data_IF_655378887943
#
_entry.id   IF_655378887943
#
_cell.length_a   1.000
_cell.length_b   1.000
_cell.length_c   1.000
_cell.angle_alpha   90.00
_cell.angle_beta   90.00
_cell.angle_gamma   90.00
#
_symmetry.space_group_name_H-M   'P 1'
#
loop_
_entity.id
_entity.type
_entity.pdbx_description
1 polymer ?
#
# COMPACT_ATOMS: atom_id res chain seq x y z
N UNK A 1 -26.43 -112.48 -65.37
CA UNK A 1 -26.67 -113.88 -65.83
C UNK A 1 -27.83 -113.99 -66.28
N UNK A 2 -28.94 -113.35 -66.65
CA UNK A 2 -30.09 -113.85 -67.73
C UNK A 2 -29.76 -114.50 -68.68
N UNK A 3 -29.71 -115.64 -69.08
CA UNK A 3 -29.92 -116.47 -69.91
C UNK A 3 -30.14 -115.62 -71.54
N UNK A 4 -29.90 -115.64 -72.18
CA UNK A 4 -30.83 -115.01 -73.77
C UNK A 4 -31.84 -116.29 -74.06
N UNK A 5 -33.09 -115.85 -73.75
CA UNK A 5 -34.06 -116.28 -73.95
C UNK A 5 -34.11 -116.17 -75.71
N UNK A 6 -33.57 -117.54 -76.10
CA UNK A 6 -34.10 -117.04 -77.85
C UNK A 6 -35.00 -116.32 -78.48
N UNK A 7 -35.24 -115.47 -78.94
CA UNK A 7 -36.55 -114.70 -79.35
C UNK A 7 -36.44 -115.43 -81.11
N UNK A 8 -35.05 -115.84 -81.36
CA UNK A 8 -34.64 -116.98 -82.90
C UNK A 8 -35.55 -118.53 -82.60
N UNK A 9 -35.74 -118.82 -81.49
CA UNK A 9 -36.62 -120.02 -81.02
C UNK A 9 -37.98 -120.02 -81.32
N UNK A 10 -38.67 -118.99 -80.87
CA UNK A 10 -39.95 -118.74 -80.77
C UNK A 10 -40.51 -117.96 -82.07
N UNK A 11 -39.90 -117.35 -83.25
CA UNK A 11 -39.72 -116.97 -84.72
C UNK A 11 -39.29 -118.05 -85.18
N UNK A 12 -38.58 -118.76 -85.19
CA UNK A 12 -38.42 -120.63 -85.68
C UNK A 12 -39.79 -121.34 -85.63
N UNK A 13 -40.58 -121.46 -84.68
CA UNK A 13 -41.41 -121.91 -84.16
C UNK A 13 -43.10 -121.39 -85.25
N UNK A 14 -42.80 -120.04 -85.07
CA UNK A 14 -44.16 -119.41 -85.93
C UNK A 14 -44.07 -119.28 -87.78
N UNK A 15 -42.51 -119.70 -87.73
CA UNK A 15 -42.06 -119.47 -89.40
C UNK A 15 -42.48 -121.10 -89.76
N UNK A 16 -42.48 -121.93 -89.03
CA UNK A 16 -42.80 -123.38 -89.02
C UNK A 16 -44.52 -123.55 -89.58
N UNK A 17 -44.99 -122.45 -88.52
CA UNK A 17 -46.54 -122.61 -88.45
C UNK A 17 -47.07 -121.82 -89.89
N UNK A 18 -46.30 -121.03 -90.26
CA UNK A 18 -46.55 -120.02 -91.43
C UNK A 18 -46.50 -121.14 -92.69
N UNK A 19 -45.53 -122.06 -92.86
CA UNK A 19 -45.12 -122.51 -93.66
C UNK A 19 -45.57 -124.00 -94.36
N UNK A 20 -47.10 -124.51 -93.97
CA UNK A 20 -47.09 -125.33 -94.21
C UNK A 20 -48.43 -125.00 -95.62
N UNK A 21 -48.66 -126.10 -96.04
CA UNK A 21 -49.36 -125.36 -97.92
C UNK A 21 -50.77 -125.93 -97.27
N UNK A 22 -51.78 -125.20 -97.71
CA UNK A 22 -53.38 -125.26 -97.62
C UNK A 22 -53.64 -126.68 -97.85
N UNK A 23 -53.48 -128.05 -98.18
CA UNK A 23 -53.60 -128.46 -99.17
C UNK A 23 -53.97 -130.16 -98.35
N UNK A 24 -54.37 -130.14 -96.93
CA UNK A 24 -54.90 -131.32 -96.18
C UNK A 24 -55.73 -131.30 -95.56
N UNK A 25 -56.69 -130.32 -95.08
CA UNK A 25 -57.60 -130.81 -94.09
C UNK A 25 -58.89 -131.24 -94.47
N UNK A 26 -58.68 -132.73 -94.99
CA UNK A 26 -59.80 -133.76 -95.06
C UNK A 26 -59.45 -135.22 -93.99
N UNK A 27 -58.34 -135.42 -93.23
CA UNK A 27 -58.06 -136.74 -93.36
C UNK A 27 -57.56 -136.79 -91.83
N UNK A 28 -58.18 -136.43 -90.38
CA UNK A 28 -57.73 -136.53 -89.42
C UNK A 28 -58.34 -136.24 -88.47
N UNK A 29 -60.06 -136.64 -88.35
CA UNK A 29 -61.03 -136.37 -87.27
C UNK A 29 -60.79 -137.31 -86.28
N UNK A 30 -60.18 -138.18 -85.60
CA UNK A 30 -59.59 -139.28 -84.89
C UNK A 30 -58.52 -138.91 -83.78
N UNK A 31 -57.88 -137.43 -83.74
CA UNK A 31 -57.15 -137.61 -82.58
C UNK A 31 -56.93 -135.80 -82.10
N UNK A 32 -58.32 -135.52 -82.38
CA UNK A 32 -58.47 -134.34 -81.31
C UNK A 32 -58.71 -134.55 -79.96
N UNK A 33 -59.00 -135.30 -79.36
CA UNK A 33 -59.64 -135.47 -78.17
C UNK A 33 -57.81 -135.90 -76.97
N UNK A 34 -57.10 -136.39 -78.31
CA UNK A 34 -55.17 -137.09 -77.43
C UNK A 34 -54.57 -135.74 -77.40
N UNK A 35 -54.86 -134.88 -78.58
CA UNK A 35 -54.22 -133.63 -77.92
C UNK A 35 -54.74 -132.36 -77.46
N UNK A 36 -56.03 -132.88 -77.38
CA UNK A 36 -56.57 -131.67 -76.31
C UNK A 36 -56.26 -131.88 -74.69
N UNK A 37 -56.06 -133.59 -74.27
CA UNK A 37 -55.89 -133.97 -73.29
C UNK A 37 -54.50 -133.53 -72.88
N UNK A 38 -53.29 -133.46 -73.33
CA UNK A 38 -51.76 -133.23 -73.76
C UNK A 38 -52.25 -132.18 -73.36
N UNK A 39 -52.31 -130.93 -74.38
CA UNK A 39 -52.77 -129.39 -74.32
C UNK A 39 -53.31 -129.03 -72.96
N UNK A 40 -54.36 -129.46 -72.56
CA UNK A 40 -55.19 -129.44 -70.83
C UNK A 40 -54.13 -129.75 -70.06
N UNK A 41 -53.26 -130.78 -69.84
CA UNK A 41 -52.03 -130.95 -68.81
C UNK A 41 -50.88 -129.54 -69.21
N UNK A 42 -50.63 -129.35 -70.22
CA UNK A 42 -50.08 -128.03 -70.44
C UNK A 42 -50.33 -126.98 -70.36
N UNK A 43 -51.64 -126.36 -70.36
CA UNK A 43 -52.28 -125.34 -70.57
C UNK A 43 -52.38 -125.12 -68.48
N UNK A 44 -52.37 -126.12 -67.67
CA UNK A 44 -52.35 -126.05 -66.67
C UNK A 44 -51.08 -125.39 -65.64
N UNK A 45 -50.39 -126.13 -66.39
CA UNK A 45 -48.64 -126.31 -66.15
C UNK A 45 -48.11 -124.77 -66.63
N UNK A 46 -48.64 -124.47 -67.56
CA UNK A 46 -48.44 -122.98 -67.76
C UNK A 46 -48.73 -122.04 -67.50
N UNK A 47 -50.17 -122.26 -66.87
CA UNK A 47 -50.71 -121.25 -66.04
C UNK A 47 -50.34 -121.19 -64.90
N UNK A 48 -50.10 -122.51 -63.80
CA UNK A 48 -48.64 -122.58 -62.86
C UNK A 48 -47.61 -121.51 -62.83
N UNK A 49 -46.76 -121.79 -64.11
CA UNK A 49 -45.59 -121.41 -64.28
C UNK A 49 -45.83 -119.70 -64.63
N UNK A 50 -47.05 -119.20 -65.25
CA UNK A 50 -47.01 -118.00 -65.43
C UNK A 50 -47.66 -117.55 -64.23
N UNK A 51 -48.34 -117.71 -63.46
CA UNK A 51 -48.77 -117.25 -62.29
C UNK A 51 -47.35 -117.28 -60.93
N UNK A 52 -46.39 -118.40 -61.28
CA UNK A 52 -45.55 -118.27 -60.65
C UNK A 52 -44.58 -116.82 -60.87
N UNK A 53 -44.36 -117.05 -61.96
CA UNK A 53 -43.16 -115.81 -62.98
C UNK A 53 -44.16 -114.36 -62.58
N UNK A 54 -45.68 -114.11 -62.52
CA UNK A 54 -46.04 -113.09 -62.32
C UNK A 54 -46.08 -112.39 -60.43
N UNK A 55 -45.91 -113.61 -59.41
CA UNK A 55 -45.38 -113.19 -58.82
C UNK A 55 -44.03 -112.72 -57.86
N UNK A 56 -43.10 -113.95 -58.67
CA UNK A 56 -41.59 -113.23 -58.78
C UNK A 56 -41.47 -111.84 -59.62
N UNK A 57 -41.96 -111.82 -60.27
CA UNK A 57 -41.88 -110.19 -61.11
C UNK A 57 -42.35 -108.94 -60.40
N UNK A 58 -43.76 -109.75 -59.36
CA UNK A 58 -44.13 -108.40 -58.43
C UNK A 58 -43.55 -108.11 -57.36
N UNK A 59 -42.61 -109.24 -56.77
CA UNK A 59 -41.81 -109.40 -55.92
C UNK A 59 -40.27 -109.05 -56.28
N UNK A 60 -39.48 -108.85 -57.29
CA UNK A 60 -38.53 -108.54 -57.77
C UNK A 60 -39.09 -106.55 -58.03
N UNK A 61 -39.87 -106.19 -58.57
CA UNK A 61 -40.58 -105.10 -59.18
C UNK A 61 -40.82 -104.54 -57.62
N UNK A 62 -41.25 -104.71 -56.33
CA UNK A 62 -42.15 -104.41 -55.40
C UNK A 62 -40.81 -104.02 -54.46
N UNK A 63 -39.66 -104.80 -54.67
CA UNK A 63 -38.00 -104.87 -54.09
C UNK A 63 -37.65 -103.96 -54.81
N UNK A 64 -37.32 -103.83 -56.06
CA UNK A 64 -36.73 -102.63 -56.82
C UNK A 64 -37.04 -101.63 -56.66
N UNK A 65 -38.80 -101.65 -56.72
CA UNK A 65 -38.90 -99.92 -55.94
C UNK A 65 -38.69 -99.39 -54.66
N UNK A 66 -38.61 -100.01 -54.02
CA UNK A 66 -38.25 -100.06 -52.31
C UNK A 66 -36.79 -99.80 -52.60
N UNK A 67 -35.86 -100.21 -53.03
CA UNK A 67 -34.65 -99.96 -53.25
C UNK A 67 -34.47 -98.25 -54.02
N UNK A 68 -35.10 -97.59 -55.13
CA UNK A 68 -35.62 -97.06 -55.94
C UNK A 68 -35.86 -95.90 -54.68
N UNK A 69 -36.47 -95.65 -54.33
CA UNK A 69 -36.96 -95.04 -53.09
C UNK A 69 -36.03 -94.76 -51.92
N UNK A 70 -35.03 -95.31 -51.91
CA UNK A 70 -33.59 -95.22 -50.74
C UNK A 70 -32.92 -94.39 -51.34
N UNK A 71 -32.12 -94.71 -52.85
CA UNK A 71 -31.77 -94.08 -53.64
C UNK A 71 -32.15 -92.36 -53.62
N UNK A 72 -33.47 -92.83 -53.75
CA UNK A 72 -33.99 -90.85 -53.72
C UNK A 72 -33.71 -90.23 -52.58
N UNK A 73 -33.86 -90.97 -51.69
CA UNK A 73 -34.14 -90.41 -50.06
C UNK A 73 -32.39 -89.75 -50.19
N UNK A 74 -31.82 -90.97 -50.45
CA UNK A 74 -30.28 -90.10 -50.47
C UNK A 74 -29.66 -89.83 -51.30
N UNK A 75 -30.44 -89.12 -52.15
CA UNK A 75 -30.07 -88.01 -53.20
C UNK A 75 -30.45 -87.08 -52.77
N UNK A 76 -31.54 -86.51 -52.11
CA UNK A 76 -32.31 -85.68 -51.55
C UNK A 76 -32.02 -85.01 -50.02
N UNK A 77 -31.11 -86.40 -49.43
CA UNK A 77 -29.86 -85.75 -48.29
C UNK A 77 -28.74 -85.31 -48.51
N UNK A 78 -28.11 -85.82 -49.70
CA UNK A 78 -27.06 -85.58 -50.17
C UNK A 78 -27.02 -84.49 -50.82
N UNK A 79 -28.10 -83.72 -51.59
CA UNK A 79 -28.34 -82.04 -52.32
C UNK A 79 -28.55 -81.50 -50.75
N UNK A 80 -29.36 -82.13 -49.79
CA UNK A 80 -29.38 -81.04 -48.93
C UNK A 80 -28.16 -80.48 -47.95
N UNK A 81 -27.22 -81.59 -47.76
CA UNK A 81 -26.26 -81.70 -47.22
C UNK A 81 -25.08 -80.86 -48.21
N UNK A 82 -25.03 -80.88 -49.56
CA UNK A 82 -24.40 -80.25 -50.44
C UNK A 82 -24.71 -78.42 -50.05
N UNK A 83 -26.29 -78.17 -49.99
CA UNK A 83 -26.95 -76.94 -49.85
C UNK A 83 -26.47 -76.21 -48.51
N UNK A 84 -26.52 -76.95 -47.49
CA UNK A 84 -26.09 -76.84 -46.12
C UNK A 84 -24.25 -76.56 -46.06
N UNK A 85 -23.43 -77.20 -46.74
CA UNK A 85 -22.57 -77.11 -46.71
C UNK A 85 -22.12 -76.18 -47.48
N UNK A 86 -22.67 -75.68 -48.42
CA UNK A 86 -22.24 -73.93 -49.07
C UNK A 86 -22.81 -73.03 -48.44
N UNK A 87 -23.92 -73.51 -47.39
CA UNK A 87 -24.64 -72.26 -46.55
C UNK A 87 -23.27 -71.71 -45.60
N UNK A 88 -23.00 -72.46 -45.06
CA UNK A 88 -21.65 -72.36 -44.06
C UNK A 88 -20.64 -71.96 -44.34
N UNK A 89 -20.35 -72.61 -45.69
CA UNK A 89 -18.98 -72.04 -46.23
C UNK A 89 -19.49 -70.59 -46.63
N UNK A 90 -20.50 -69.83 -47.17
CA UNK A 90 -20.65 -68.63 -47.58
C UNK A 90 -20.99 -67.61 -46.20
N UNK A 91 -21.66 -68.40 -44.95
CA UNK A 91 -21.70 -67.60 -43.62
C UNK A 91 -20.26 -67.67 -43.28
N UNK A 92 -19.22 -68.31 -43.02
CA UNK A 92 -18.22 -68.34 -42.57
C UNK A 92 -17.03 -67.58 -43.11
N UNK A 93 -17.21 -67.13 -44.49
CA UNK A 93 -16.66 -66.43 -45.60
C UNK A 93 -16.81 -64.79 -45.07
N UNK A 94 -18.13 -64.46 -45.14
CA UNK A 94 -18.92 -63.18 -44.78
C UNK A 94 -18.39 -63.06 -43.39
N UNK A 95 -18.52 -63.42 -42.62
CA UNK A 95 -17.75 -63.83 -40.93
C UNK A 95 -15.91 -63.40 -40.74
N UNK A 96 -15.32 -64.04 -41.46
CA UNK A 96 -14.24 -63.63 -41.89
C UNK A 96 -13.68 -62.23 -42.42
N UNK A 97 -14.63 -61.87 -43.81
CA UNK A 97 -14.79 -60.51 -44.54
C UNK A 97 -15.16 -59.39 -43.31
N UNK A 98 -15.64 -59.59 -42.59
CA UNK A 98 -16.60 -59.07 -41.41
C UNK A 98 -14.91 -58.82 -40.24
N UNK A 99 -14.48 -59.75 -39.23
CA UNK A 99 -13.85 -59.50 -38.82
C UNK A 99 -12.43 -58.55 -39.31
N UNK A 100 -12.05 -58.99 -40.35
CA UNK A 100 -10.75 -58.24 -40.95
C UNK A 100 -10.76 -56.74 -41.31
N UNK A 101 -12.35 -56.65 -41.49
CA UNK A 101 -12.33 -54.93 -41.11
C UNK A 101 -12.53 -54.26 -39.84
N UNK A 102 -12.68 -54.90 -39.32
CA UNK A 102 -12.95 -54.79 -37.66
C UNK A 102 -11.54 -54.74 -37.47
N UNK A 103 -10.77 -55.56 -37.89
CA UNK A 103 -9.43 -55.92 -37.33
C UNK A 103 -8.45 -54.32 -37.85
N UNK A 104 -8.47 -54.29 -39.18
CA UNK A 104 -8.40 -53.08 -39.91
C UNK A 104 -8.65 -51.64 -39.38
N UNK A 105 -9.87 -51.24 -39.33
CA UNK A 105 -10.22 -49.97 -38.34
C UNK A 105 -9.67 -50.14 -37.03
N UNK A 106 -10.00 -51.18 -35.98
CA UNK A 106 -8.79 -51.26 -34.86
C UNK A 106 -8.06 -50.66 -35.35
N UNK A 107 -6.83 -51.25 -36.27
CA UNK A 107 -5.56 -50.65 -36.16
C UNK A 107 -5.28 -49.21 -36.67
N UNK A 108 -6.63 -48.78 -37.37
CA UNK A 108 -6.31 -47.68 -37.89
C UNK A 108 -6.36 -46.83 -36.47
N UNK A 109 -7.22 -46.82 -36.00
CA UNK A 109 -7.60 -46.58 -34.68
C UNK A 109 -6.54 -46.32 -33.66
N UNK A 110 -5.81 -47.63 -33.40
CA UNK A 110 -4.51 -47.50 -32.62
C UNK A 110 -3.23 -46.87 -33.26
N UNK A 111 -3.30 -46.13 -34.40
CA UNK A 111 -2.41 -45.97 -34.66
C UNK A 111 -2.59 -44.50 -34.69
N UNK A 112 -3.67 -43.92 -34.58
CA UNK A 112 -4.19 -42.57 -34.63
C UNK A 112 -4.32 -42.16 -33.16
N UNK A 113 -4.14 -43.10 -32.41
CA UNK A 113 -4.06 -42.69 -30.49
C UNK A 113 -2.67 -42.65 -30.70
N UNK A 114 -2.53 -44.00 -30.97
CA UNK A 114 -0.49 -43.59 -30.60
C UNK A 114 -0.14 -41.87 -31.32
N UNK A 115 -0.32 -41.67 -32.44
CA UNK A 115 0.01 -40.23 -32.91
C UNK A 115 -0.48 -39.29 -32.24
N UNK A 116 -1.81 -39.20 -31.41
CA UNK A 116 -2.15 -38.40 -30.99
C UNK A 116 -1.37 -38.10 -29.67
N UNK A 117 -1.16 -39.27 -28.57
CA UNK A 117 -0.68 -39.28 -27.71
C UNK A 117 1.44 -39.06 -27.73
N UNK A 118 1.62 -39.09 -28.78
CA UNK A 118 2.94 -38.98 -29.13
C UNK A 118 3.25 -37.17 -29.17
N UNK A 119 2.09 -36.64 -30.18
CA UNK A 119 2.12 -35.10 -30.08
C UNK A 119 1.34 -34.62 -28.68
N UNK A 120 0.93 -35.24 -27.87
CA UNK A 120 0.54 -34.51 -26.35
C UNK A 120 1.75 -34.50 -25.75
N UNK A 121 2.26 -35.57 -25.52
CA UNK A 121 3.95 -35.39 -25.00
C UNK A 121 5.14 -34.25 -25.38
N UNK A 122 5.04 -34.50 -26.53
CA UNK A 122 5.87 -33.66 -27.71
C UNK A 122 5.43 -31.96 -27.19
N UNK A 123 4.71 -32.34 -26.91
CA UNK A 123 3.79 -30.49 -26.57
C UNK A 123 3.81 -30.54 -24.87
N UNK A 124 3.78 -31.24 -24.55
CA UNK A 124 4.43 -31.39 -22.62
C UNK A 124 5.22 -31.26 -22.13
N UNK A 125 6.53 -32.32 -23.01
CA UNK A 125 7.80 -31.49 -22.76
C UNK A 125 8.26 -30.13 -23.20
N UNK A 126 7.61 -29.62 -24.54
CA UNK A 126 8.19 -28.33 -24.83
C UNK A 126 7.64 -27.67 -23.68
N UNK A 127 6.79 -27.46 -23.12
CA UNK A 127 5.73 -26.79 -22.00
C UNK A 127 6.96 -26.63 -20.79
N UNK A 128 7.38 -28.30 -20.29
CA UNK A 128 8.22 -28.29 -19.02
C UNK A 128 9.40 -27.19 -19.59
N UNK A 129 10.09 -27.40 -20.66
CA UNK A 129 11.15 -26.73 -21.22
C UNK A 129 10.91 -25.17 -20.96
N UNK A 130 9.71 -24.41 -21.54
CA UNK A 130 10.07 -23.08 -21.35
C UNK A 130 9.35 -23.21 -20.10
N UNK A 131 8.87 -23.46 -19.36
CA UNK A 131 8.56 -23.67 -17.92
C UNK A 131 10.32 -23.70 -16.91
N UNK A 132 11.10 -24.22 -17.67
CA UNK A 132 12.21 -24.60 -16.75
C UNK A 132 13.16 -23.50 -16.93
N UNK A 133 13.33 -22.92 -18.43
CA UNK A 133 13.30 -21.84 -18.76
C UNK A 133 13.23 -20.55 -18.03
N UNK A 134 11.83 -20.27 -17.65
CA UNK A 134 11.37 -19.04 -16.82
C UNK A 134 11.80 -19.50 -15.78
N UNK A 135 11.99 -20.34 -14.91
CA UNK A 135 12.20 -20.42 -13.76
C UNK A 135 13.48 -19.83 -13.40
N UNK A 136 14.66 -20.34 -14.28
CA UNK A 136 15.98 -19.76 -14.22
C UNK A 136 15.95 -18.66 -14.42
N UNK A 137 15.74 -17.64 -15.19
CA UNK A 137 14.99 -16.37 -15.21
C UNK A 137 14.76 -15.23 -13.86
N UNK A 138 13.82 -15.83 -13.49
CA UNK A 138 13.52 -15.53 -12.28
C UNK A 138 14.14 -15.53 -11.24
N UNK A 139 14.88 -16.86 -11.69
CA UNK A 139 16.09 -17.34 -9.90
C UNK A 139 16.95 -15.95 -10.38
N UNK A 140 17.52 -16.06 -11.63
CA UNK A 140 18.97 -14.94 -12.02
C UNK A 140 17.81 -13.10 -11.52
N UNK A 141 16.90 -12.99 -11.53
CA UNK A 141 16.85 -11.73 -11.91
C UNK A 141 16.16 -11.60 -10.08
N UNK A 142 15.64 -12.55 -9.55
CA UNK A 142 15.53 -12.58 -7.98
C UNK A 142 17.41 -12.26 -7.51
N UNK A 143 17.96 -13.13 -8.14
CA UNK A 143 19.56 -12.97 -7.21
C UNK A 143 20.23 -11.67 -7.40
N UNK A 144 19.67 -10.74 -8.75
CA UNK A 144 20.34 -9.74 -9.02
C UNK A 144 20.15 -8.67 -8.09
N UNK A 145 18.54 -8.57 -7.89
CA UNK A 145 17.97 -7.64 -7.47
C UNK A 145 18.18 -7.90 -5.75
N UNK A 146 18.28 -8.80 -5.14
CA UNK A 146 19.21 -9.29 -3.98
C UNK A 146 20.37 -8.72 -3.62
N UNK A 147 21.54 -8.67 -4.81
CA UNK A 147 22.63 -8.42 -4.01
C UNK A 147 22.60 -6.53 -4.73
N UNK A 148 21.81 -6.27 -5.31
CA UNK A 148 21.54 -4.64 -5.22
C UNK A 148 20.82 -4.24 -4.42
N UNK A 149 19.59 -4.76 -3.35
CA UNK A 149 19.92 -4.62 -2.28
C UNK A 149 20.49 -4.32 -1.15
N UNK A 150 20.96 -5.26 -0.80
CA UNK A 150 22.44 -5.49 0.00
C UNK A 150 23.14 -4.91 -0.30
N UNK A 151 23.77 -4.25 -1.24
CA UNK A 151 24.60 -3.29 -1.71
C UNK A 151 24.19 -1.67 -1.30
N UNK A 152 22.40 -1.39 -1.25
CA UNK A 152 21.72 -0.25 -0.95
C UNK A 152 21.88 -0.12 0.46
N UNK A 153 21.84 -1.41 0.86
CA UNK A 153 21.71 -1.72 3.00
C UNK A 153 22.96 -1.38 3.23
N UNK A 154 24.19 -1.82 2.84
CA UNK A 154 25.50 -1.46 3.03
C UNK A 154 25.92 0.09 3.20
N UNK A 155 25.19 0.80 2.09
CA UNK A 155 25.75 2.27 1.49
C UNK A 155 25.07 2.86 2.73
N UNK A 156 23.77 2.60 3.02
CA UNK A 156 23.07 2.90 3.72
C UNK A 156 23.36 3.14 5.33
N UNK A 157 23.54 1.61 5.38
CA UNK A 157 24.50 1.74 7.08
C UNK A 157 25.57 2.69 6.97
N UNK A 158 26.64 2.57 5.60
CA UNK A 158 27.53 3.24 5.72
C UNK A 158 27.49 4.97 6.48
N UNK A 159 26.53 5.41 5.51
CA UNK A 159 26.15 7.09 5.49
C UNK A 159 25.74 7.33 6.81
N UNK A 160 24.85 6.23 7.97
CA UNK A 160 24.44 6.19 8.77
C UNK A 160 25.33 6.48 10.32
N UNK A 161 26.73 5.69 9.56
CA UNK A 161 27.50 5.99 10.64
C UNK A 161 28.22 7.07 10.72
N UNK A 162 28.21 8.00 9.23
CA UNK A 162 29.11 8.67 8.95
C UNK A 162 28.27 10.29 9.48
N UNK A 163 27.03 9.83 9.85
CA UNK A 163 26.17 10.80 10.14
C UNK A 163 26.58 10.93 11.74
N UNK A 164 26.49 9.87 12.18
CA UNK A 164 26.74 9.45 13.33
C UNK A 164 28.14 10.49 14.16
N UNK A 165 28.99 9.69 13.19
CA UNK A 165 30.13 10.14 14.10
C UNK A 165 30.43 11.55 13.73
N UNK A 166 29.41 12.66 12.58
CA UNK A 166 29.79 13.80 12.39
C UNK A 166 29.28 14.59 13.63
N UNK A 167 27.95 14.26 14.09
CA UNK A 167 26.91 14.78 14.73
C UNK A 167 27.70 14.50 16.30
N UNK A 168 27.99 13.31 16.84
CA UNK A 168 29.13 12.69 17.73
C UNK A 168 30.58 14.29 17.91
N UNK A 169 31.11 14.66 16.72
CA UNK A 169 32.28 15.48 16.26
C UNK A 169 31.63 17.17 16.87
N UNK A 170 30.45 17.38 16.35
CA UNK A 170 29.89 18.46 16.73
C UNK A 170 29.32 18.93 18.22
N UNK A 171 28.75 17.96 18.63
CA UNK A 171 28.53 17.86 19.88
C UNK A 171 29.84 18.04 20.90
N UNK A 172 30.68 17.52 20.62
CA UNK A 172 32.06 17.38 21.79
C UNK A 172 32.40 19.12 21.47
N UNK A 173 32.11 19.60 19.98
CA UNK A 173 32.75 20.95 19.58
C UNK A 173 31.78 21.95 20.48
N UNK A 174 30.47 21.88 20.34
CA UNK A 174 29.73 22.91 21.22
C UNK A 174 29.73 22.58 22.70
N UNK A 175 30.04 21.48 23.63
CA UNK A 175 30.23 21.32 24.86
C UNK A 175 31.55 21.86 25.36
N UNK A 176 33.26 21.78 24.32
CA UNK A 176 34.01 22.56 24.26
C UNK A 176 33.45 24.30 24.44
N UNK A 177 32.35 24.60 23.66
CA UNK A 177 32.35 25.78 23.52
C UNK A 177 31.55 26.62 24.95
N UNK A 178 30.97 25.49 25.60
CA UNK A 178 29.91 25.67 26.34
C UNK A 178 30.67 26.12 27.76
N UNK A 179 31.56 25.40 27.87
CA UNK A 179 32.37 25.27 29.15
C UNK A 179 33.67 26.25 28.75
N UNK A 180 34.32 27.08 27.46
CA UNK A 180 35.05 28.06 27.49
C UNK A 180 34.24 29.30 28.17
N UNK A 181 32.62 29.52 27.32
CA UNK A 181 32.08 30.56 27.74
C UNK A 181 31.55 30.90 29.33
N UNK A 182 30.95 29.15 29.82
CA UNK A 182 30.86 29.26 31.16
C UNK A 182 32.19 29.72 32.31
N UNK A 183 33.18 29.24 31.53
CA UNK A 183 34.40 29.88 32.47
C UNK A 183 34.96 31.05 32.16
N UNK A 184 34.73 32.30 31.10
CA UNK A 184 34.63 33.09 30.40
C UNK A 184 33.24 34.26 31.69
N UNK A 185 32.20 33.55 31.34
CA UNK A 185 31.22 33.98 32.59
C UNK A 185 31.24 34.06 33.93
N UNK A 186 32.00 33.41 34.94
CA UNK A 186 32.76 33.02 36.35
C UNK A 186 34.33 34.15 36.42
N UNK A 187 34.87 34.21 35.21
CA UNK A 187 36.07 35.35 35.39
C UNK A 187 35.73 36.38 35.01
N UNK A 188 34.36 36.67 34.48
CA UNK A 188 34.10 38.69 34.23
C UNK A 188 33.09 38.52 35.83
N UNK A 189 31.93 37.76 36.22
CA UNK A 189 31.51 37.84 37.23
C UNK A 189 32.71 37.96 38.56
N UNK A 190 33.83 37.33 38.26
CA UNK A 190 34.87 37.56 39.65
C UNK A 190 35.41 38.76 39.59
N UNK A 191 35.72 39.03 38.71
CA UNK A 191 36.29 40.62 38.11
C UNK A 191 35.49 41.50 38.75
N UNK A 192 34.34 41.21 38.35
CA UNK A 192 33.09 42.53 38.82
C UNK A 192 33.30 42.89 40.66
N UNK A 193 32.71 41.62 41.10
CA UNK A 193 32.69 41.12 42.25
C UNK A 193 33.67 42.08 43.07
N UNK A 194 34.78 41.90 42.66
CA UNK A 194 35.79 42.47 42.90
C UNK A 194 36.36 43.71 43.06
N UNK A 195 35.87 44.47 42.01
CA UNK A 195 35.87 45.88 41.88
C UNK A 195 34.37 46.20 42.51
N UNK A 196 33.50 45.99 42.57
CA UNK A 196 32.39 46.37 43.52
C UNK A 196 33.23 46.36 45.01
N UNK A 197 33.83 45.41 45.37
CA UNK A 197 34.23 45.60 46.81
C UNK A 197 35.12 46.63 47.06
N UNK A 198 35.93 47.02 45.74
CA UNK A 198 36.65 48.26 45.75
C UNK A 198 35.77 49.35 45.76
N UNK A 199 34.79 49.55 45.29
CA UNK A 199 34.21 50.56 45.02
C UNK A 199 33.61 51.05 46.75
N UNK A 200 32.74 49.68 47.50
CA UNK A 200 31.91 50.02 48.48
C UNK A 200 33.18 50.50 49.75
N UNK A 201 34.39 50.02 49.58
CA UNK A 201 35.51 50.63 50.54
C UNK A 201 36.17 52.14 49.88
N UNK A 202 35.82 52.43 48.78
CA UNK A 202 36.12 53.67 48.57
C UNK A 202 35.23 54.97 48.76
N UNK A 203 33.80 54.49 48.83
CA UNK A 203 32.45 55.06 49.36
C UNK A 203 32.65 54.98 50.84
N UNK A 204 33.08 54.26 51.40
CA UNK A 204 33.03 53.79 53.22
C UNK A 204 34.32 54.90 53.55
N UNK A 205 35.38 55.04 52.63
CA UNK A 205 36.48 55.92 53.03
C UNK A 205 36.16 57.30 52.88
N UNK A 206 35.32 57.35 52.04
CA UNK A 206 35.24 59.12 51.63
C UNK A 206 33.82 59.28 52.57
N UNK A 207 32.87 58.76 52.98
CA UNK A 207 31.78 58.99 53.79
C UNK A 207 32.58 59.24 55.14
N UNK A 208 33.75 58.46 55.61
CA UNK A 208 34.24 58.72 57.00
C UNK A 208 35.31 59.99 56.88
N UNK A 209 35.75 60.40 55.81
CA UNK A 209 36.13 62.00 55.68
C UNK A 209 35.17 63.38 55.68
N UNK A 210 33.82 62.67 54.70
CA UNK A 210 33.00 64.18 54.73
C UNK A 210 32.31 64.16 56.68
N UNK A 211 32.07 63.00 57.40
CA UNK A 211 31.94 62.98 58.59
C UNK A 211 32.65 63.85 59.37
N UNK A 212 34.08 63.57 59.20
CA UNK A 212 35.38 64.14 60.04
C UNK A 212 35.48 65.56 59.60
N UNK A 213 35.07 66.32 57.98
CA UNK A 213 34.76 67.19 57.41
C UNK A 213 33.80 68.35 58.02
N UNK A 214 32.85 67.45 58.43
CA UNK A 214 31.59 68.21 59.02
C UNK A 214 31.45 68.33 60.37
N UNK A 215 32.73 67.54 61.49
CA UNK A 215 32.96 67.41 62.35
C UNK A 215 33.64 68.86 62.89
N UNK A 216 34.80 68.85 62.08
CA UNK A 216 35.59 70.14 62.07
C UNK A 216 35.17 71.76 61.88
N UNK A 217 34.19 71.26 60.70
CA UNK A 217 33.33 72.22 60.19
C UNK A 217 32.35 73.15 61.54
N UNK A 218 31.63 72.23 62.04
CA UNK A 218 31.14 72.85 63.17
C UNK A 218 31.76 72.95 64.28
N UNK A 219 32.53 72.77 65.06
CA UNK A 219 33.73 73.06 65.34
C UNK A 219 34.14 74.47 65.60
N UNK A 220 34.77 74.56 64.07
CA UNK A 220 34.75 76.29 63.84
C UNK A 220 33.79 77.10 63.95
N UNK A 221 32.45 76.50 63.34
CA UNK A 221 31.63 77.37 63.76
C UNK A 221 30.91 77.93 64.81
N UNK A 222 31.16 76.68 66.21
CA UNK A 222 30.80 77.03 67.41
C UNK A 222 31.63 77.70 67.80
N UNK A 223 32.95 77.80 66.85
CA UNK A 223 34.45 78.85 67.37
C UNK A 223 33.70 80.09 67.22
N UNK A 224 33.17 80.33 66.28
CA UNK A 224 32.94 81.33 65.83
C UNK A 224 31.67 81.86 65.82
N UNK A 225 30.97 81.66 66.62
CA UNK A 225 29.58 81.85 67.14
C UNK A 225 30.23 82.45 68.18
N UNK A 226 31.18 81.75 69.48
CA UNK A 226 31.34 82.17 70.55
C UNK A 226 32.42 83.79 70.44
N UNK A 227 33.20 83.92 69.14
CA UNK A 227 33.87 85.03 69.05
C UNK A 227 32.69 85.75 68.61
N UNK A 228 32.07 85.75 67.92
CA UNK A 228 30.80 86.53 67.55
C UNK A 228 30.19 87.18 69.37
N UNK A 229 29.76 86.62 69.25
CA UNK A 229 29.07 86.48 70.92
C UNK A 229 30.00 86.85 72.13
N UNK A 230 31.48 87.05 71.48
CA UNK A 230 32.50 87.98 72.85
C UNK A 230 32.86 89.18 72.32
N UNK A 231 32.65 89.65 70.80
CA UNK A 231 33.12 90.64 70.30
C UNK A 231 31.55 91.91 70.33
N UNK A 232 30.21 91.11 70.34
CA UNK A 232 29.40 91.78 70.76
C UNK A 232 29.03 92.12 71.96
N UNK A 233 29.38 91.34 73.34
CA UNK A 233 29.55 91.83 74.18
C UNK A 233 30.76 92.98 74.27
N UNK A 234 31.87 93.09 74.04
CA UNK A 234 32.81 94.26 74.21
C UNK A 234 31.94 95.56 72.94
N UNK A 235 31.59 94.95 72.37
CA UNK A 235 30.56 96.34 71.63
C UNK A 235 30.05 97.19 72.37
N UNK A 236 29.02 96.24 72.99
CA UNK A 236 27.84 96.56 73.98
C UNK A 236 28.39 97.16 75.49
N UNK A 237 30.02 96.91 75.77
CA UNK A 237 30.81 97.31 77.17
C UNK A 237 31.48 98.99 76.29
N UNK A 238 31.60 98.87 75.53
CA UNK A 238 32.38 100.10 74.70
C UNK A 238 30.88 100.95 74.48
N UNK A 239 30.09 100.90 73.90
CA UNK A 239 28.78 101.30 73.99
C UNK A 239 28.33 102.07 75.02
N UNK A 240 28.04 101.35 75.77
CA UNK A 240 28.07 101.58 77.87
C UNK A 240 28.87 102.50 78.06
N UNK A 241 29.72 102.52 77.35
CA UNK A 241 30.85 103.70 77.96
C UNK A 241 31.07 104.99 77.49
N UNK A 242 30.67 104.91 75.91
CA UNK A 242 30.44 106.00 74.96
C UNK A 242 28.67 106.29 75.77
N UNK A 243 28.45 106.13 75.77
CA UNK A 243 26.81 106.55 76.19
C UNK A 243 27.29 107.41 78.21
N UNK A 244 27.89 106.67 78.93
CA UNK A 244 28.30 107.05 79.70
C UNK A 244 29.62 108.59 79.92
N UNK A 245 29.50 109.24 78.74
CA UNK A 245 31.06 109.77 79.01
C UNK A 245 30.60 111.04 77.80
N UNK A 246 29.37 110.68 77.05
CA UNK A 246 28.60 111.43 75.96
C UNK A 246 26.84 111.76 76.50
N UNK A 247 26.44 112.06 77.17
CA UNK A 247 25.24 112.99 77.57
C UNK A 247 24.44 113.28 76.60
N UNK A 248 24.03 111.86 75.56
CA UNK A 248 23.32 112.15 74.22
C UNK A 248 22.36 110.73 73.81
N UNK A 249 20.74 110.82 73.76
CA UNK A 249 20.71 109.18 73.57
C UNK A 249 20.09 109.19 71.88
N UNK A 250 19.69 108.23 71.82
CA UNK A 250 20.41 107.16 70.72
C UNK A 250 19.48 107.12 69.35
N UNK A 251 20.49 106.52 68.09
CA UNK A 251 19.56 105.89 66.88
C UNK A 251 20.41 104.66 66.67
N UNK A 252 19.70 103.49 66.72
CA UNK A 252 18.82 103.15 65.97
C UNK A 252 19.34 102.45 64.49
N UNK A 253 18.98 101.74 64.38
CA UNK A 253 18.50 100.65 62.46
C UNK A 253 19.51 100.53 61.78
N UNK A 254 19.82 99.26 60.91
CA UNK A 254 18.92 99.02 59.76
C UNK A 254 18.72 97.03 59.51
N UNK A 255 17.40 97.12 59.68
CA UNK A 255 17.43 96.00 59.37
C UNK A 255 17.17 96.21 57.83
N UNK A 256 17.35 94.68 57.07
CA UNK A 256 16.54 94.05 55.95
C UNK A 256 16.92 92.85 56.42
N UNK A 257 16.11 91.77 56.76
CA UNK A 257 15.04 91.31 56.40
C UNK A 257 14.44 91.28 54.77
N UNK A 258 14.21 89.84 54.24
CA UNK A 258 13.21 89.80 53.40
C UNK A 258 13.80 88.91 51.86
N UNK A 259 13.47 88.41 51.38
CA UNK A 259 12.27 87.36 51.45
C UNK A 259 12.05 85.86 50.27
N UNK A 260 11.70 84.86 50.39
CA UNK A 260 10.95 84.42 49.80
C UNK A 260 10.94 84.89 47.91
N UNK A 261 10.78 83.65 47.43
CA UNK A 261 9.93 82.65 47.20
C UNK A 261 8.82 82.54 46.55
N UNK A 262 8.93 82.55 44.99
CA UNK A 262 7.89 82.21 44.34
C UNK A 262 8.06 81.39 43.41
N UNK A 263 7.02 80.39 43.26
CA UNK A 263 6.99 78.93 42.68
C UNK A 263 6.00 79.64 41.15
N UNK A 264 6.86 79.60 40.19
CA UNK A 264 6.43 79.21 39.02
C UNK A 264 5.26 78.42 38.57
N UNK A 265 4.45 78.76 37.88
CA UNK A 265 3.72 77.43 36.87
C UNK A 265 4.54 77.08 35.97
N UNK A 266 4.58 75.99 35.20
CA UNK A 266 5.29 75.69 34.31
C UNK A 266 5.61 76.05 33.02
N UNK A 267 6.13 77.33 32.50
CA UNK A 267 6.10 77.97 31.76
C UNK A 267 7.00 76.58 30.32
N UNK A 268 6.14 75.70 29.73
CA UNK A 268 7.21 74.72 28.77
C UNK A 268 8.18 75.22 27.71
N UNK A 269 8.81 76.56 27.80
CA UNK A 269 9.46 77.28 27.03
C UNK A 269 10.92 76.55 27.02
N UNK A 270 11.12 75.74 28.44
CA UNK A 270 12.44 74.30 28.23
C UNK A 270 12.23 73.60 27.60
N UNK A 271 12.82 73.43 26.76
CA UNK A 271 12.91 72.25 25.86
C UNK A 271 13.38 71.06 26.29
N UNK A 272 14.22 71.47 27.61
CA UNK A 272 14.88 70.16 28.17
C UNK A 272 13.73 69.67 29.12
N UNK A 273 12.64 70.24 29.62
CA UNK A 273 11.34 69.93 30.46
C UNK A 273 10.25 69.09 29.53
N UNK A 274 10.45 69.71 28.23
CA UNK A 274 9.45 68.82 27.07
C UNK A 274 9.96 67.54 27.42
N UNK A 275 10.96 67.01 26.59
CA UNK A 275 11.62 66.20 26.53
C UNK A 275 11.43 65.04 27.67
N UNK A 276 11.99 65.36 28.80
CA UNK A 276 11.70 64.47 30.35
C UNK A 276 10.07 64.28 29.88
N UNK A 277 9.22 65.55 29.89
CA UNK A 277 8.15 65.28 30.14
C UNK A 277 7.29 64.26 29.34
N UNK A 278 7.62 63.89 27.72
CA UNK A 278 7.45 63.34 26.92
C UNK A 278 7.96 61.46 27.13
N UNK A 279 9.53 61.85 27.33
CA UNK A 279 9.63 60.41 27.73
C UNK A 279 9.04 59.62 28.95
N UNK A 280 8.84 60.46 30.20
CA UNK A 280 7.76 60.24 31.39
C UNK A 280 6.40 59.24 30.85
N UNK A 281 5.75 60.43 30.19
CA UNK A 281 4.84 60.04 29.54
C UNK A 281 4.22 58.32 28.85
N UNK A 282 5.53 58.30 27.81
CA UNK A 282 5.55 57.15 26.89
C UNK A 282 5.89 56.07 28.22
N UNK A 283 6.90 55.99 29.13
CA UNK A 283 7.22 54.87 29.77
C UNK A 283 5.74 54.75 30.86
N UNK A 284 5.43 55.62 30.94
CA UNK A 284 4.16 55.16 32.29
C UNK A 284 3.02 54.85 31.54
N UNK A 285 2.96 55.27 30.03
CA UNK A 285 1.90 54.28 29.49
C UNK A 285 2.02 52.86 28.68
N UNK A 286 3.81 52.78 28.62
CA UNK A 286 3.98 51.65 28.53
C UNK A 286 3.54 50.53 29.40
N UNK A 287 4.04 50.77 30.87
CA UNK A 287 3.79 50.26 31.81
C UNK A 287 2.22 50.11 32.00
N UNK A 288 1.43 50.88 31.80
CA UNK A 288 -0.17 50.82 32.09
C UNK A 288 -0.52 49.88 30.79
N UNK A 289 -0.55 49.67 29.87
CA UNK A 289 -0.92 48.98 28.49
C UNK A 289 -0.02 47.76 28.24
N UNK A 290 0.81 47.35 29.21
CA UNK A 290 1.64 46.39 28.97
C UNK A 290 2.13 46.00 27.35
N UNK A 291 2.70 47.42 26.59
CA UNK A 291 2.68 46.99 24.99
C UNK A 291 4.26 47.26 24.80
N UNK A 292 4.77 46.78 23.76
CA UNK A 292 5.84 47.16 23.64
C UNK A 292 6.23 48.33 23.36
N UNK A 293 7.69 49.23 23.21
CA UNK A 293 8.04 50.05 22.92
C UNK A 293 8.15 50.47 21.60
N UNK A 294 8.25 49.58 20.35
CA UNK A 294 8.00 49.69 19.55
C UNK A 294 6.54 49.33 18.32
N UNK A 295 4.95 49.16 19.72
CA UNK A 295 4.12 48.94 18.98
C UNK A 295 3.52 50.60 20.10
N UNK A 296 4.10 51.55 20.96
CA UNK A 296 4.03 52.47 21.45
C UNK A 296 4.21 53.80 20.16
N UNK A 297 5.41 53.66 19.51
CA UNK A 297 6.00 54.10 18.77
C UNK A 297 5.29 54.47 17.22
N UNK A 298 4.77 53.96 16.90
CA UNK A 298 3.65 53.45 15.99
C UNK A 298 2.91 53.96 16.06
N UNK A 299 1.73 53.95 17.19
CA UNK A 299 0.65 54.25 17.41
C UNK A 299 0.49 55.91 18.06
N UNK A 300 1.66 56.54 18.50
CA UNK A 300 1.81 58.02 18.95
C UNK A 300 2.31 58.58 17.36
N UNK A 301 3.20 58.01 16.23
CA UNK A 301 3.22 58.29 15.10
C UNK A 301 1.51 58.61 14.39
N UNK A 302 1.40 57.20 14.66
CA UNK A 302 -0.53 57.62 13.88
C UNK A 302 -1.27 58.66 14.17
N UNK A 303 -1.17 58.77 15.37
CA UNK A 303 -1.82 60.03 16.10
C UNK A 303 -1.43 61.09 15.93
N UNK A 304 -0.39 61.41 15.86
CA UNK A 304 0.14 62.91 15.54
C UNK A 304 0.55 62.92 14.17
N UNK A 305 0.68 62.30 13.31
CA UNK A 305 0.68 62.05 11.55
C UNK A 305 2.25 62.70 11.86
N UNK A 306 3.37 61.94 12.31
CA UNK A 306 4.72 61.86 12.01
C UNK A 306 4.94 60.29 12.03
N UNK A 307 6.15 60.44 11.17
CA UNK A 307 7.05 58.85 10.91
C UNK A 307 7.48 57.99 12.32
N UNK A 308 7.08 57.01 12.75
CA UNK A 308 8.01 56.44 13.22
C UNK A 308 9.20 56.50 13.91
N UNK A 309 9.75 56.79 12.65
CA UNK A 309 11.31 57.19 13.07
C UNK A 309 11.77 57.85 13.75
N UNK A 310 10.83 58.92 13.53
CA UNK A 310 10.90 60.68 14.19
C UNK A 310 10.19 60.67 15.81
N UNK A 311 9.16 59.58 15.97
CA UNK A 311 9.46 59.18 17.39
C UNK A 311 10.19 59.05 18.20
N UNK A 312 10.58 57.85 17.20
CA UNK A 312 12.19 56.69 18.05
C UNK A 312 13.31 57.70 18.27
N UNK A 313 13.73 58.37 17.31
CA UNK A 313 14.83 59.23 17.31
C UNK A 313 14.47 60.72 18.27
N UNK A 314 13.38 61.00 18.49
CA UNK A 314 12.78 61.90 19.79
C UNK A 314 13.14 61.50 20.81
N UNK A 315 12.72 60.05 21.30
CA UNK A 315 12.72 59.17 22.26
C UNK A 315 13.85 58.89 22.76
N UNK A 316 14.85 58.65 21.98
CA UNK A 316 16.17 57.96 22.12
C UNK A 316 17.16 59.09 22.23
N UNK A 317 17.30 59.59 21.36
CA UNK A 317 18.30 60.52 21.29
C UNK A 317 18.56 62.55 21.48
N UNK A 318 17.62 62.92 21.58
CA UNK A 318 17.44 63.96 22.55
C UNK A 318 17.65 65.10 21.13
N UNK A 319 17.00 64.61 19.86
CA UNK A 319 17.06 65.29 18.92
C UNK A 319 16.53 66.45 18.86
N UNK A 320 17.29 67.69 17.94
CA UNK A 320 16.58 68.91 17.72
C UNK A 320 15.24 68.80 16.53
N UNK A 321 13.96 68.19 16.42
CA UNK A 321 13.41 67.99 15.08
C UNK A 321 12.91 68.96 14.83
N UNK A 322 12.53 69.28 13.76
CA UNK A 322 11.81 70.77 13.21
C UNK A 322 10.28 71.19 13.91
N UNK A 323 9.90 72.76 14.01
CA UNK A 323 8.96 72.92 15.17
C UNK A 323 7.90 72.31 14.46
N UNK A 324 7.53 72.26 13.19
CA UNK A 324 6.15 71.16 13.23
C UNK A 324 6.32 69.86 13.75
N UNK A 325 7.50 69.10 14.20
CA UNK A 325 7.55 67.93 14.41
C UNK A 325 7.33 68.35 16.41
N UNK A 326 7.62 69.44 16.48
CA UNK A 326 7.83 69.44 18.26
C UNK A 326 6.28 70.21 18.35
N UNK A 327 5.45 70.72 17.25
CA UNK A 327 4.16 70.73 17.94
C UNK A 327 3.11 69.87 18.01
N UNK A 328 3.40 68.84 17.08
CA UNK A 328 2.42 67.31 16.89
C UNK A 328 2.69 66.50 18.06
N UNK A 329 4.43 66.19 18.73
CA UNK A 329 4.41 66.17 19.59
C UNK A 329 4.29 66.44 20.91
N UNK A 330 3.89 68.01 21.17
CA UNK A 330 3.72 68.67 22.05
C UNK A 330 1.80 68.52 22.00
N UNK A 331 1.21 68.32 20.65
CA UNK A 331 0.12 67.90 20.76
C UNK A 331 -0.60 66.99 21.08
N UNK A 332 0.43 65.83 21.11
CA UNK A 332 0.23 64.36 21.49
C UNK A 332 0.65 64.64 23.21
N UNK A 333 1.66 65.38 23.89
CA UNK A 333 1.77 65.22 25.02
C UNK A 333 0.62 66.23 26.46
N UNK A 334 0.16 66.97 25.43
CA UNK A 334 -1.08 67.62 25.99
C UNK A 334 -2.10 66.98 25.97
N UNK A 335 -2.41 65.83 25.01
CA UNK A 335 -3.70 65.06 24.51
C UNK A 335 -3.44 64.12 25.75
N UNK A 336 -1.81 63.22 25.88
CA UNK A 336 -1.95 62.41 27.32
C UNK A 336 -1.61 62.84 28.29
N UNK A 337 -1.21 64.44 28.73
CA UNK A 337 -1.25 64.44 30.04
C UNK A 337 -2.40 65.12 30.66
N UNK A 338 -3.36 65.28 29.66
CA UNK A 338 -4.95 65.52 30.02
C UNK A 338 -5.90 63.99 30.62
N UNK A 339 -5.58 63.21 29.51
CA UNK A 339 -5.89 61.90 29.89
C UNK A 339 -5.68 60.72 31.20
N UNK A 340 -4.06 61.08 32.03
CA UNK A 340 -3.82 61.04 32.88
C UNK A 340 -4.46 61.74 34.14
N UNK A 341 -4.39 62.84 33.84
CA UNK A 341 -5.20 63.67 35.18
C UNK A 341 -6.67 63.18 35.23
N UNK A 342 -7.60 62.77 34.36
CA UNK A 342 -8.78 62.57 34.42
C UNK A 342 -8.87 60.71 34.75
N UNK A 343 -7.58 60.06 35.15
CA UNK A 343 -7.61 58.69 35.46
C UNK A 343 -7.27 58.29 36.74
N UNK A 344 -6.31 59.79 37.06
CA UNK A 344 -6.20 59.71 38.81
C UNK A 344 -6.81 59.57 39.52
N UNK A 345 -8.06 60.68 39.22
CA UNK A 345 -9.50 60.37 39.85
C UNK A 345 -10.00 59.19 40.36
N UNK A 346 -10.17 58.31 38.85
CA UNK A 346 -10.75 57.53 38.77
C UNK A 346 -9.97 55.94 39.57
N UNK A 347 -8.67 55.86 39.81
CA UNK A 347 -7.83 55.26 40.79
C UNK A 347 -7.79 55.68 42.06
N UNK A 348 -8.39 56.25 42.33
CA UNK A 348 -8.50 56.99 43.65
C UNK A 348 -10.28 56.55 44.48
N UNK A 349 -10.76 56.49 43.54
CA UNK A 349 -12.48 55.76 43.86
C UNK A 349 -12.65 54.30 43.94
N UNK A 350 -11.37 53.90 42.66
CA UNK A 350 -11.70 51.90 43.08
C UNK A 350 -10.80 50.91 43.75
N UNK A 351 -10.01 51.91 44.63
CA UNK A 351 -9.33 51.33 46.01
C UNK A 351 -9.85 51.34 46.99
N UNK A 352 -11.10 51.61 47.08
CA UNK A 352 -12.03 51.63 48.65
C UNK A 352 -12.37 50.24 48.75
N UNK A 353 -12.63 49.22 47.49
CA UNK A 353 -13.32 48.07 48.20
C UNK A 353 -12.17 46.72 48.11
N UNK A 354 -10.68 47.18 48.47
CA UNK A 354 -10.13 45.83 48.37
C UNK A 354 -9.62 45.75 49.98
N UNK A 355 -10.08 46.01 50.86
CA UNK A 355 -9.81 45.82 52.37
C UNK A 355 -11.05 45.41 53.17
N UNK A 356 -11.43 44.68 52.92
CA UNK A 356 -12.90 43.81 53.96
C UNK A 356 -12.79 42.30 53.08
#
# INVERSE_FOLDING_TARGET
MFSNFNITNILFVLLIISALPYDNIRQTILNFKIIQNILSEYVNCHYIIFACLFILWRKINSASHAETKKIEAILALNNEIRNNINRIYETSQAESERIERTITDLNSNINRIRETSQAENERTERAITDLNNNINRLRETSQTENERTERNISNLSNNINRMHETSQAENERIERTISNLSNNINRIRDTFQTENERIERTISNLSNNIDSMRETSQAVHERIERVILDLSNEIDEIHEVDISQAGLNPFNTFSTTNRTGTRQYSDYSNRETFWNVFKSLVNQRIARESRSLNSMFNEIASNVNISRSTVYNFYHRRTNPRETTTNEILRWVNGEAGRNNNLNDNYLQNSSWALA
#
